data_IF_699355361809
#
_entry.id   IF_699355361809
#
_cell.length_a   1.000
_cell.length_b   1.000
_cell.length_c   1.000
_cell.angle_alpha   90.00
_cell.angle_beta   90.00
_cell.angle_gamma   90.00
#
_symmetry.space_group_name_H-M   'P 1'
#
loop_
_entity.id
_entity.type
_entity.pdbx_description
1 polymer ?
#
# COMPACT_ATOMS: atom_id res chain seq x y z
N UNK A 1 3.58 -6.34 -34.19
CA UNK A 1 3.70 -6.38 -32.37
C UNK A 1 2.36 -6.60 -32.20
N UNK A 2 2.70 -8.19 -31.66
CA UNK A 2 1.26 -8.27 -31.13
C UNK A 2 0.98 -7.85 -29.35
N UNK A 3 0.51 -6.76 -29.34
CA UNK A 3 -0.03 -6.64 -27.61
C UNK A 3 -1.29 -7.00 -27.23
N UNK A 4 -0.81 -8.03 -26.21
CA UNK A 4 -1.82 -8.76 -25.91
C UNK A 4 -2.59 -8.20 -24.96
N UNK A 5 -3.33 -7.47 -25.00
CA UNK A 5 -4.00 -6.72 -23.95
C UNK A 5 -4.55 -7.22 -22.82
N UNK A 6 -3.47 -6.90 -21.47
CA UNK A 6 -4.20 -7.21 -20.02
C UNK A 6 -5.80 -7.16 -20.29
N UNK A 7 -6.56 -8.14 -19.65
CA UNK A 7 -7.72 -7.89 -19.87
C UNK A 7 -7.92 -7.56 -18.01
N UNK A 8 -8.75 -6.41 -17.75
CA UNK A 8 -8.61 -5.60 -16.38
C UNK A 8 -10.28 -5.99 -15.81
N UNK A 9 -10.46 -6.86 -15.14
CA UNK A 9 -11.89 -7.47 -14.60
C UNK A 9 -12.00 -6.31 -13.86
N UNK A 10 -13.36 -5.29 -13.86
CA UNK A 10 -14.01 -5.21 -12.59
C UNK A 10 -13.80 -2.93 -13.86
N UNK A 11 -13.01 -2.52 -14.76
CA UNK A 11 -13.30 -1.32 -15.55
C UNK A 11 -13.99 -1.33 -16.39
N UNK A 12 -14.76 -0.10 -16.78
CA UNK A 12 -15.84 0.00 -17.97
C UNK A 12 -15.25 -0.50 -19.05
N UNK A 13 -14.13 -0.60 -19.61
CA UNK A 13 -13.51 -1.04 -20.68
C UNK A 13 -12.65 -2.25 -20.01
N UNK A 14 -12.79 -3.02 -20.50
CA UNK A 14 -11.34 -4.33 -19.43
C UNK A 14 -10.89 -4.46 -20.53
N UNK A 15 -10.50 -4.21 -21.87
CA UNK A 15 -9.41 -4.42 -23.05
C UNK A 15 -8.91 -3.00 -22.75
N UNK A 16 -7.62 -2.36 -21.89
CA UNK A 16 -7.35 -1.28 -22.52
C UNK A 16 -5.55 -1.64 -21.81
N UNK A 17 -4.77 -0.11 -22.11
CA UNK A 17 -3.46 0.56 -21.79
C UNK A 17 -4.09 0.91 -20.58
N UNK A 18 -3.30 0.38 -19.28
CA UNK A 18 -3.38 0.80 -17.83
C UNK A 18 -2.41 2.05 -17.67
N UNK A 19 -3.05 3.43 -17.36
CA UNK A 19 -1.48 4.08 -17.52
C UNK A 19 -1.40 4.78 -16.05
N UNK A 20 -0.51 5.21 -15.67
CA UNK A 20 -0.07 5.94 -14.57
C UNK A 20 0.07 7.29 -14.76
N UNK A 21 -0.99 8.39 -13.97
CA UNK A 21 -0.25 9.87 -14.35
C UNK A 21 -0.12 10.68 -13.15
N UNK A 22 1.17 11.06 -13.32
CA UNK A 22 1.89 12.03 -12.73
C UNK A 22 3.58 11.62 -13.29
N UNK A 23 4.29 10.70 -13.79
CA UNK A 23 4.71 10.05 -14.14
C UNK A 23 4.94 9.39 -15.66
N UNK A 24 5.17 9.26 -16.64
CA UNK A 24 5.36 8.48 -17.89
C UNK A 24 5.39 7.23 -17.20
N UNK A 25 4.71 6.05 -17.08
CA UNK A 25 5.77 4.51 -16.89
C UNK A 25 4.60 3.87 -17.95
N UNK A 26 5.04 3.46 -18.32
CA UNK A 26 3.97 2.54 -19.60
C UNK A 26 3.87 0.97 -19.04
N UNK A 27 3.81 0.50 -18.42
CA UNK A 27 3.56 -1.12 -17.72
C UNK A 27 3.97 -2.10 -18.94
N UNK A 28 4.51 -2.86 -19.06
CA UNK A 28 4.89 -3.64 -20.75
C UNK A 28 4.55 -5.02 -20.29
N UNK A 29 3.94 -5.66 -19.04
CA UNK A 29 3.95 -6.75 -18.33
C UNK A 29 4.98 -7.41 -18.04
N UNK A 30 5.02 -9.12 -18.08
CA UNK A 30 5.77 -9.77 -16.94
C UNK A 30 7.46 -9.73 -17.07
N UNK A 31 7.85 -9.18 -18.38
CA UNK A 31 9.59 -8.73 -18.27
C UNK A 31 9.59 -7.39 -18.49
N UNK A 32 9.31 -6.66 -17.50
CA UNK A 32 9.55 -5.19 -17.30
C UNK A 32 9.97 -5.05 -15.70
N UNK A 33 10.99 -4.27 -16.69
CA UNK A 33 12.33 -3.91 -15.35
C UNK A 33 11.56 -2.12 -14.94
N UNK A 34 10.64 -2.59 -14.05
CA UNK A 34 9.67 -1.09 -12.87
C UNK A 34 11.06 -0.47 -12.78
N UNK A 35 11.86 -0.97 -11.56
CA UNK A 35 13.28 -0.44 -11.47
C UNK A 35 14.27 -1.04 -11.47
N UNK A 36 15.58 -0.63 -11.93
CA UNK A 36 16.73 -1.66 -11.88
C UNK A 36 17.38 -2.21 -10.77
N UNK A 37 16.43 -3.96 -10.91
CA UNK A 37 16.60 -4.77 -9.72
C UNK A 37 18.53 -4.77 -9.08
N UNK A 38 19.20 -4.27 -9.57
CA UNK A 38 20.66 -3.97 -9.28
C UNK A 38 20.39 -3.32 -8.03
N UNK A 39 19.57 -3.11 -7.51
CA UNK A 39 19.53 -1.91 -6.39
C UNK A 39 18.71 -2.50 -5.24
N UNK A 40 19.91 -3.18 -4.28
CA UNK A 40 19.31 -3.57 -3.10
C UNK A 40 18.20 -4.53 -2.60
N UNK A 41 18.70 -5.68 -1.98
CA UNK A 41 17.77 -6.85 -1.73
C UNK A 41 16.45 -6.86 -1.43
N UNK A 42 15.80 -5.58 -0.56
CA UNK A 42 14.91 -5.34 0.00
C UNK A 42 13.79 -5.02 -0.97
N UNK A 43 14.30 -4.52 -2.36
CA UNK A 43 13.31 -3.79 -3.39
C UNK A 43 13.49 -4.94 -4.11
N UNK A 44 14.06 -6.12 -4.08
CA UNK A 44 13.90 -7.52 -5.01
C UNK A 44 12.70 -7.79 -4.20
N UNK A 45 12.18 -8.05 -3.00
CA UNK A 45 11.21 -8.41 -2.07
C UNK A 45 9.41 -7.82 -2.48
N UNK A 46 9.75 -6.36 -3.14
CA UNK A 46 8.50 -5.56 -3.26
C UNK A 46 7.93 -6.27 -4.65
N UNK A 47 6.30 -6.34 -4.25
CA UNK A 47 5.59 -6.72 -5.24
C UNK A 47 5.30 -5.79 -6.37
N UNK A 48 4.91 -5.87 -7.55
CA UNK A 48 5.18 -5.10 -8.68
C UNK A 48 4.42 -3.41 -8.55
N UNK A 49 3.57 -3.47 -7.71
CA UNK A 49 2.52 -2.68 -7.37
C UNK A 49 3.39 -1.25 -6.31
N UNK A 50 4.22 -2.13 -5.57
CA UNK A 50 5.16 -1.13 -4.67
C UNK A 50 6.45 -0.99 -5.30
N UNK A 51 6.69 -1.81 -6.37
CA UNK A 51 8.16 -1.03 -7.40
C UNK A 51 7.16 0.05 -7.80
N UNK A 52 6.25 0.24 -8.56
CA UNK A 52 5.79 1.29 -9.38
C UNK A 52 5.70 2.35 -8.76
N UNK A 53 5.17 2.26 -7.42
CA UNK A 53 5.21 3.46 -6.56
C UNK A 53 6.64 3.78 -5.95
N UNK A 54 7.33 3.13 -5.98
CA UNK A 54 9.15 3.47 -5.92
C UNK A 54 9.48 4.17 -6.63
N UNK A 55 9.44 3.46 -7.70
CA UNK A 55 9.56 4.23 -8.75
C UNK A 55 9.10 5.92 -9.32
N UNK A 56 7.93 5.85 -9.16
CA UNK A 56 7.03 7.06 -8.93
C UNK A 56 6.96 8.17 -7.88
N UNK A 57 7.88 7.27 -6.90
CA UNK A 57 8.16 8.88 -5.89
C UNK A 57 9.60 8.84 -5.91
N UNK A 58 10.46 8.80 -6.89
CA UNK A 58 11.78 9.19 -7.47
C UNK A 58 11.44 10.81 -8.05
N UNK A 59 10.52 10.65 -8.85
CA UNK A 59 10.14 11.85 -9.18
C UNK A 59 9.63 13.31 -8.21
N UNK A 60 8.65 12.80 -7.21
CA UNK A 60 8.42 13.99 -6.20
C UNK A 60 9.19 14.61 -5.33
N UNK A 61 9.01 15.28 -5.26
CA UNK A 61 9.85 16.44 -4.47
C UNK A 61 9.96 15.69 -2.46
N UNK A 62 10.98 15.76 -2.02
CA UNK A 62 11.05 15.13 -0.73
C UNK A 62 9.71 15.78 0.23
N UNK A 63 9.99 15.10 1.38
CA UNK A 63 8.38 15.32 2.58
C UNK A 63 7.50 14.74 1.80
N UNK A 64 6.57 14.73 1.09
CA UNK A 64 5.78 14.00 0.36
C UNK A 64 5.17 13.05 1.16
N UNK A 65 3.79 12.80 1.03
CA UNK A 65 2.92 12.23 1.75
C UNK A 65 2.24 11.43 0.59
N UNK A 66 2.01 10.19 0.13
CA UNK A 66 1.79 9.23 -0.39
C UNK A 66 0.32 8.47 0.24
N UNK A 67 -0.70 8.92 -0.65
CA UNK A 67 -1.77 7.67 -0.27
C UNK A 67 -2.11 6.85 -1.35
N UNK A 68 -2.17 5.63 -1.19
CA UNK A 68 -1.74 4.11 -1.92
C UNK A 68 -3.07 3.46 -1.82
N UNK A 69 -3.58 2.59 -3.08
CA UNK A 69 -4.52 1.72 -2.78
C UNK A 69 -3.90 0.33 -2.64
N UNK A 70 -4.94 -0.10 -2.13
CA UNK A 70 -4.51 -2.08 -1.44
C UNK A 70 -3.39 -2.36 -2.85
N UNK A 71 -3.57 -2.20 -3.77
CA UNK A 71 -2.39 -3.34 -4.81
C UNK A 71 -1.34 -1.99 -4.58
N UNK A 72 -1.50 -1.44 -3.94
CA UNK A 72 0.27 -0.69 -4.12
C UNK A 72 1.20 -0.03 -2.79
N UNK A 73 0.49 -1.26 -1.73
CA UNK A 73 0.48 -0.05 -0.42
C UNK A 73 0.97 -2.34 0.25
N UNK A 74 2.20 -2.08 0.98
CA UNK A 74 2.50 -2.86 1.59
C UNK A 74 3.78 -2.35 2.97
N UNK A 75 3.77 -2.89 3.75
CA UNK A 75 4.49 -2.53 5.04
C UNK A 75 5.96 -2.64 4.44
N UNK A 76 7.09 -3.05 3.58
CA UNK A 76 7.97 -3.01 3.51
C UNK A 76 8.26 -1.49 2.75
N UNK A 77 7.59 -1.47 2.06
CA UNK A 77 7.57 0.05 1.24
C UNK A 77 7.36 1.63 1.76
N UNK A 78 6.64 1.33 2.89
CA UNK A 78 6.58 2.70 3.43
C UNK A 78 7.93 2.80 4.37
N UNK A 79 9.06 1.85 4.69
CA UNK A 79 10.19 1.93 4.93
C UNK A 79 11.12 2.31 4.04
N UNK A 80 11.57 1.89 2.53
CA UNK A 80 11.71 2.12 1.69
C UNK A 80 11.80 4.05 1.44
N UNK A 81 10.66 4.30 1.13
CA UNK A 81 9.87 5.39 1.15
C UNK A 81 10.26 6.62 2.06
N UNK A 82 10.34 6.47 3.07
CA UNK A 82 11.01 6.88 4.32
C UNK A 82 12.22 7.08 4.38
N UNK A 83 13.39 6.36 4.04
CA UNK A 83 14.95 6.17 4.61
C UNK A 83 15.54 6.57 3.13
N UNK A 84 14.99 6.25 1.84
CA UNK A 84 15.68 6.29 0.46
C UNK A 84 14.90 7.38 0.21
N UNK A 85 13.22 8.02 -0.32
CA UNK A 85 12.49 8.79 -0.76
C UNK A 85 12.30 10.39 0.02
N UNK A 86 12.89 9.67 1.16
CA UNK A 86 12.45 11.00 2.16
C UNK A 86 10.60 11.06 2.33
N UNK A 87 9.86 10.29 1.72
CA UNK A 87 8.47 10.48 1.84
C UNK A 87 8.20 9.82 2.53
N UNK A 88 6.69 9.61 3.14
CA UNK A 88 5.74 8.96 3.96
C UNK A 88 4.56 8.34 3.14
N UNK A 89 4.67 7.20 3.40
CA UNK A 89 3.44 6.11 3.24
C UNK A 89 2.15 6.39 4.12
N UNK A 90 0.64 6.38 2.85
CA UNK A 90 -0.79 5.91 3.95
C UNK A 90 -1.13 5.04 2.85
N UNK A 91 -1.84 3.69 3.46
CA UNK A 91 -2.81 3.09 2.20
C UNK A 91 -3.25 1.76 3.16
N UNK A 92 -3.93 1.25 2.03
CA UNK A 92 -5.18 -0.23 2.49
C UNK A 92 -3.79 -1.45 2.10
N UNK A 93 -3.93 -2.03 3.39
CA UNK A 93 -3.52 -3.44 3.31
C UNK A 93 -4.41 -4.53 2.77
N UNK A 94 -3.67 -5.14 1.82
CA UNK A 94 -4.23 -6.64 1.23
C UNK A 94 -4.01 -7.37 2.94
N UNK A 95 -5.34 -8.44 2.67
CA UNK A 95 -5.30 -9.33 3.75
C UNK A 95 -3.90 -10.17 3.81
N UNK A 96 -3.34 -10.65 2.71
CA UNK A 96 -1.84 -11.08 2.52
C UNK A 96 -0.71 -10.47 2.45
N UNK A 97 -0.93 -8.90 3.20
CA UNK A 97 0.35 -8.11 2.81
C UNK A 97 0.31 -7.45 4.43
N UNK A 98 -0.54 -8.07 5.72
CA UNK A 98 -0.09 -7.59 6.88
C UNK A 98 0.41 -8.66 7.20
N UNK A 99 1.65 -8.56 7.85
CA UNK A 99 2.74 -9.38 7.84
C UNK A 99 2.70 -10.09 9.05
N UNK A 100 2.76 -12.02 8.71
CA UNK A 100 2.68 -12.80 9.52
C UNK A 100 2.99 -12.54 11.30
N UNK A 101 3.78 -11.70 11.27
CA UNK A 101 4.38 -11.50 12.47
C UNK A 101 3.58 -10.23 13.39
N UNK A 102 2.78 -9.66 12.95
CA UNK A 102 1.67 -8.59 13.53
C UNK A 102 0.24 -9.28 14.06
N UNK A 103 0.51 -9.48 15.47
CA UNK A 103 -0.75 -10.51 16.04
C UNK A 103 -1.68 -9.73 16.46
N UNK A 104 -2.61 -9.42 15.29
CA UNK A 104 -3.90 -8.53 15.34
C UNK A 104 -4.99 -9.69 16.06
N UNK A 105 -6.05 -9.08 16.41
CA UNK A 105 -7.24 -9.91 16.69
C UNK A 105 -7.87 -10.47 15.51
N UNK A 106 -8.28 -11.65 15.78
CA UNK A 106 -8.92 -12.80 14.23
C UNK A 106 -9.90 -11.59 13.86
N UNK A 107 -10.13 -12.20 12.86
CA UNK A 107 -11.71 -11.41 12.45
C UNK A 107 -12.73 -11.83 13.03
N UNK A 108 -13.19 -12.95 13.45
CA UNK A 108 -13.92 -13.73 14.63
C UNK A 108 -14.36 -12.80 15.98
N UNK A 109 -13.22 -12.22 16.60
CA UNK A 109 -12.52 -11.61 17.71
C UNK A 109 -13.26 -9.79 17.16
N UNK A 110 -12.29 -9.51 15.74
CA UNK A 110 -13.20 -8.09 15.61
C UNK A 110 -14.51 -8.00 15.38
N UNK A 111 -15.36 -8.98 14.70
CA UNK A 111 -16.86 -8.96 14.29
C UNK A 111 -17.27 -9.16 15.36
N UNK A 112 -17.30 -9.58 16.59
CA UNK A 112 -17.44 -9.97 17.77
C UNK A 112 -17.51 -8.30 18.72
N UNK A 113 -16.68 -7.30 18.48
CA UNK A 113 -16.59 -6.00 19.17
C UNK A 113 -17.62 -5.01 17.77
N UNK A 114 -17.85 -3.98 18.34
CA UNK A 114 -19.12 -2.78 17.60
C UNK A 114 -18.64 -2.42 16.46
N UNK A 115 -19.03 -2.16 15.41
CA UNK A 115 -18.81 -1.01 14.62
C UNK A 115 -18.27 -0.38 14.93
N UNK A 116 -17.13 -0.16 13.77
CA UNK A 116 -16.58 1.40 14.16
C UNK A 116 -15.06 0.57 14.98
N UNK A 117 -14.83 -0.66 15.21
CA UNK A 117 -13.88 -1.18 15.98
C UNK A 117 -12.18 -1.19 15.41
N UNK A 118 -11.06 -0.84 16.43
CA UNK A 118 -10.04 -0.87 16.00
C UNK A 118 -9.22 -1.83 16.51
N UNK A 119 -8.13 -2.19 16.03
CA UNK A 119 -7.65 -3.26 17.01
C UNK A 119 -5.70 -2.64 15.98
N UNK A 120 -5.11 -1.85 16.49
CA UNK A 120 -3.91 -0.58 16.11
C UNK A 120 -2.43 -1.73 16.72
N UNK A 121 -1.40 -1.79 16.20
CA UNK A 121 0.24 -1.87 16.56
C UNK A 121 0.81 -0.89 15.54
N UNK A 122 1.43 -0.43 16.71
CA UNK A 122 2.43 0.40 16.11
C UNK A 122 3.67 -0.24 16.49
N UNK A 123 4.73 0.21 15.82
CA UNK A 123 6.41 -0.23 15.23
C UNK A 123 7.03 0.46 16.42
N UNK A 124 7.94 -0.41 16.61
CA UNK A 124 9.02 -0.18 18.40
C UNK A 124 9.85 1.06 17.99
N UNK A 125 9.92 1.81 17.05
CA UNK A 125 10.49 2.68 16.67
C UNK A 125 9.38 3.78 16.09
N UNK A 126 7.96 3.49 16.68
CA UNK A 126 6.76 4.05 15.86
C UNK A 126 6.78 5.01 14.67
N UNK A 127 7.21 4.40 13.92
CA UNK A 127 7.73 4.75 12.82
C UNK A 127 6.59 4.76 12.00
N UNK A 128 5.90 3.71 11.67
CA UNK A 128 4.83 3.41 10.78
C UNK A 128 3.99 2.77 12.46
N UNK A 129 2.92 2.57 11.71
CA UNK A 129 1.63 1.74 12.15
C UNK A 129 0.77 0.84 11.61
N UNK A 130 0.60 -0.34 12.02
CA UNK A 130 -0.73 -1.04 11.01
C UNK A 130 -1.96 -1.43 11.89
N UNK A 131 -3.03 -1.23 11.10
CA UNK A 131 -4.48 -0.85 11.57
C UNK A 131 -5.23 -2.00 10.68
N UNK A 132 -6.10 -2.94 11.84
CA UNK A 132 -7.18 -3.43 12.04
C UNK A 132 -8.52 -2.72 12.06
N UNK A 133 -9.19 -2.68 11.25
CA UNK A 133 -10.61 -1.54 11.67
C UNK A 133 -11.84 -2.51 10.84
N UNK A 134 -12.65 -2.05 11.68
CA UNK A 134 -14.35 -2.94 11.46
C UNK A 134 -15.04 -2.18 11.30
N UNK A 135 -15.77 -1.93 10.07
CA UNK A 135 -17.07 -1.61 10.11
C UNK A 135 -18.25 -2.42 9.57
N UNK A 136 -18.69 -2.31 8.33
CA UNK A 136 -19.01 -3.78 7.72
C UNK A 136 -18.56 -4.63 7.07
N UNK A 137 -17.34 -4.34 6.92
CA UNK A 137 -16.08 -5.36 6.56
C UNK A 137 -14.86 -5.09 7.58
N UNK A 138 -14.06 -5.76 7.68
CA UNK A 138 -12.42 -5.49 7.71
C UNK A 138 -11.60 -5.17 6.70
N UNK A 139 -11.00 -4.32 6.91
CA UNK A 139 -10.15 -3.38 6.27
C UNK A 139 -8.87 -3.21 6.89
N UNK A 140 -8.01 -3.51 6.41
CA UNK A 140 -6.54 -3.10 6.98
C UNK A 140 -5.98 -2.00 6.27
N UNK A 141 -5.27 -1.32 7.37
CA UNK A 141 -4.34 -0.01 6.87
C UNK A 141 -2.95 0.09 7.35
N UNK A 142 -2.44 1.00 7.07
CA UNK A 142 -1.03 1.29 7.67
C UNK A 142 -0.84 2.56 7.11
N UNK A 143 0.24 3.32 7.99
CA UNK A 143 0.85 4.53 7.93
C UNK A 143 1.81 4.46 8.42
N UNK A 144 2.97 5.64 7.35
CA UNK A 144 3.89 5.96 8.56
C UNK A 144 3.97 7.96 8.50
N UNK A 145 3.25 8.51 7.90
CA UNK A 145 2.83 10.13 7.59
C UNK A 145 1.93 10.50 9.76
N UNK A 146 1.14 9.70 9.84
CA UNK A 146 -0.16 10.15 10.58
C UNK A 146 -0.27 8.83 11.59
N UNK A 147 0.74 9.71 12.93
CA UNK A 147 0.26 8.65 14.25
C UNK A 147 -1.57 8.94 14.58
N UNK A 148 -1.39 8.63 15.90
CA UNK A 148 -2.49 7.82 16.38
C UNK A 148 -3.24 9.26 16.69
N UNK A 149 -4.02 9.95 15.72
CA UNK A 149 -4.92 11.10 16.21
C UNK A 149 -6.44 10.39 16.71
N UNK A 150 -6.82 11.50 17.63
CA UNK A 150 -8.12 11.21 18.05
C UNK A 150 -9.53 10.45 17.58
N UNK A 151 -9.36 9.26 17.25
CA UNK A 151 -10.80 8.83 16.89
C UNK A 151 -11.95 9.66 17.09
N UNK A 152 -12.33 10.36 15.90
CA UNK A 152 -13.60 10.62 15.66
C UNK A 152 -14.68 10.06 15.29
N UNK A 153 -15.57 9.72 16.48
CA UNK A 153 -17.12 9.36 15.59
C UNK A 153 -17.82 9.77 14.84
N UNK A 154 -17.57 9.98 13.48
CA UNK A 154 -18.05 10.12 12.04
C UNK A 154 -19.79 9.40 12.39
N UNK A 155 -20.29 10.25 12.75
CA UNK A 155 -21.52 9.38 12.26
C UNK A 155 -21.83 10.03 10.49
N UNK A 156 -22.47 8.98 9.56
CA UNK A 156 -22.59 8.98 8.18
C UNK A 156 -24.03 9.84 8.31
#
# INVERSE_FOLDING_TARGET
>A
MNLQGNSLKGKPNPYGLKVFVVDFFIYQGSGDKIINDSAVNDIKKLDTGSKEILRFSESLPPCCNLYMGKYFTSVPLLDILHYKNHCQGTGTLRKNNILSNVNFKTDIEMKRLDRGSVDEKVRNDAQDFVVKWFDNILVGLTSSAHGKHYFVTCKR
#
